data_IF_795195712999
#
_entry.id   IF_795195712999
#
_cell.length_a   1.000
_cell.length_b   1.000
_cell.length_c   1.000
_cell.angle_alpha   90.00
_cell.angle_beta   90.00
_cell.angle_gamma   90.00
#
_symmetry.space_group_name_H-M   'P 1'
#
loop_
_entity.id
_entity.type
_entity.pdbx_description
1 polymer ?
#
# COMPACT_ATOMS: atom_id res chain seq x y z
N UNK A 1 -22.02 3.32 -11.97
CA UNK A 1 -21.89 4.39 -11.64
C UNK A 1 -20.36 5.30 -12.35
N UNK A 2 -20.85 6.21 -12.84
CA UNK A 2 -19.16 7.09 -13.84
C UNK A 2 -19.00 8.20 -12.69
N UNK A 3 -17.94 8.26 -12.63
CA UNK A 3 -17.46 9.25 -11.54
C UNK A 3 -15.89 9.67 -11.67
N UNK A 4 -15.60 11.04 -12.35
CA UNK A 4 -14.32 11.43 -12.85
C UNK A 4 -13.88 12.52 -11.67
N UNK A 5 -12.64 12.50 -11.44
CA UNK A 5 -12.15 13.43 -10.96
C UNK A 5 -11.52 14.33 -10.87
N UNK A 6 -11.92 16.24 -9.93
CA UNK A 6 -11.59 17.00 -10.70
C UNK A 6 -10.04 17.39 -11.36
N UNK A 7 -10.21 18.41 -11.89
CA UNK A 7 -8.60 18.49 -12.31
C UNK A 7 -7.78 18.92 -11.20
N UNK A 8 -6.45 18.45 -11.31
CA UNK A 8 -5.38 19.32 -9.84
C UNK A 8 -4.00 19.55 -10.84
N UNK A 9 -4.57 20.14 -11.65
CA UNK A 9 -3.51 21.12 -12.73
C UNK A 9 -1.95 20.22 -12.36
N UNK A 10 -1.97 18.78 -12.14
CA UNK A 10 -0.51 18.26 -11.76
C UNK A 10 0.07 18.00 -13.53
N UNK A 11 1.75 18.84 -13.51
CA UNK A 11 2.69 18.01 -14.33
C UNK A 11 3.80 17.55 -14.01
N UNK A 12 4.03 16.36 -15.21
CA UNK A 12 5.33 15.41 -14.64
C UNK A 12 6.26 16.73 -15.21
N UNK A 13 7.28 17.11 -14.81
CA UNK A 13 8.11 17.91 -15.31
C UNK A 13 9.43 16.77 -15.56
N UNK A 14 10.38 17.08 -16.63
CA UNK A 14 11.34 16.57 -17.30
C UNK A 14 12.78 16.57 -15.99
N UNK A 15 13.15 15.70 -16.09
CA UNK A 15 14.23 14.99 -14.79
C UNK A 15 15.67 15.54 -15.45
N UNK A 16 15.85 16.28 -16.31
CA UNK A 16 16.96 16.82 -17.02
C UNK A 16 16.84 18.27 -17.09
N UNK A 17 15.34 19.00 -17.01
CA UNK A 17 14.94 19.99 -17.49
C UNK A 17 13.89 20.30 -16.40
N UNK A 18 13.56 20.38 -15.24
CA UNK A 18 12.68 20.76 -14.15
C UNK A 18 11.84 21.76 -14.40
N UNK A 19 12.31 22.97 -15.25
CA UNK A 19 11.44 23.85 -15.51
C UNK A 19 10.78 23.41 -17.14
N UNK A 20 11.16 22.14 -17.29
CA UNK A 20 10.07 22.05 -18.93
C UNK A 20 9.23 20.90 -18.39
N UNK A 21 7.81 20.85 -18.80
CA UNK A 21 6.96 20.01 -18.98
C UNK A 21 7.60 18.83 -19.88
N UNK A 22 7.53 17.15 -18.86
CA UNK A 22 7.61 15.98 -19.57
C UNK A 22 6.89 15.87 -21.15
N UNK A 23 7.68 15.72 -21.98
CA UNK A 23 6.89 15.42 -23.60
C UNK A 23 7.12 14.06 -23.64
N UNK A 24 7.27 13.26 -23.08
CA UNK A 24 7.66 11.97 -23.26
C UNK A 24 5.92 11.06 -23.44
N UNK A 25 6.37 9.85 -24.76
CA UNK A 25 5.32 9.38 -24.56
C UNK A 25 4.33 8.64 -23.79
N UNK A 26 4.83 8.15 -22.75
CA UNK A 26 4.63 7.71 -21.29
C UNK A 26 3.81 8.39 -20.56
N UNK A 27 4.49 10.02 -20.51
CA UNK A 27 4.35 10.63 -19.76
C UNK A 27 2.82 10.92 -20.15
N UNK A 28 2.53 11.57 -21.66
CA UNK A 28 1.48 11.87 -22.21
C UNK A 28 0.11 10.62 -21.95
N UNK A 29 0.32 9.92 -22.74
CA UNK A 29 -0.42 8.15 -21.95
C UNK A 29 -0.51 8.26 -20.61
N UNK A 30 0.04 8.27 -19.59
CA UNK A 30 -0.69 8.55 -18.82
C UNK A 30 -1.55 10.06 -18.08
N UNK A 31 -0.82 10.75 -18.28
CA UNK A 31 -2.10 11.96 -18.59
C UNK A 31 -3.00 11.88 -18.76
N UNK A 32 -3.63 11.34 -20.12
CA UNK A 32 -4.76 10.90 -20.94
C UNK A 32 -5.66 10.03 -20.07
N UNK A 33 -4.80 8.94 -19.89
CA UNK A 33 -5.51 7.89 -19.03
C UNK A 33 -6.05 8.81 -17.16
N UNK A 34 -5.71 9.27 -16.95
CA UNK A 34 -6.09 9.89 -15.50
C UNK A 34 -7.19 11.22 -15.52
N UNK A 35 -7.07 11.01 -17.17
CA UNK A 35 -8.06 12.17 -16.81
C UNK A 35 -9.64 11.58 -17.51
N UNK A 36 -9.56 10.13 -17.99
CA UNK A 36 -10.53 9.14 -17.67
C UNK A 36 -12.01 8.71 -16.87
N UNK A 37 -12.68 9.21 -16.68
CA UNK A 37 -14.03 8.71 -15.94
C UNK A 37 -13.61 7.35 -15.58
N UNK A 38 -13.65 6.73 -14.08
CA UNK A 38 -14.20 5.50 -13.76
C UNK A 38 -15.62 5.31 -13.78
N UNK A 39 -15.74 3.88 -14.68
CA UNK A 39 -17.03 3.57 -14.87
C UNK A 39 -16.75 2.03 -13.80
N UNK A 40 -17.42 2.25 -12.55
CA UNK A 40 -17.18 1.27 -11.48
C UNK A 40 -19.19 0.46 -11.57
N UNK A 41 -19.29 -0.22 -11.67
CA UNK A 41 -20.43 -1.92 -11.61
C UNK A 41 -20.27 -1.95 -10.10
N UNK A 42 -20.98 -1.91 -9.37
CA UNK A 42 -21.05 -2.16 -7.97
C UNK A 42 -22.23 -3.14 -7.31
N UNK A 43 -22.11 -4.28 -6.54
CA UNK A 43 -23.40 -4.78 -6.45
C UNK A 43 -24.42 -3.94 -5.87
N UNK A 44 -25.66 -4.75 -6.31
CA UNK A 44 -27.09 -3.85 -5.48
C UNK A 44 -27.31 -3.44 -3.86
N UNK A 45 -26.74 -4.05 -3.26
CA UNK A 45 -26.18 -3.68 -1.99
C UNK A 45 -25.27 -2.86 -0.80
N UNK A 46 -24.55 -2.42 -2.57
CA UNK A 46 -23.84 -1.42 -2.03
C UNK A 46 -24.03 -0.04 -2.49
N UNK A 47 -25.65 0.69 -2.67
CA UNK A 47 -26.27 1.82 -2.61
C UNK A 47 -26.49 2.61 -2.23
N UNK A 48 -25.80 2.41 -0.69
CA UNK A 48 -25.46 3.84 0.08
C UNK A 48 -24.58 4.21 0.81
N UNK A 49 -23.19 3.34 0.28
CA UNK A 49 -22.16 4.53 0.16
C UNK A 49 -21.71 5.79 -1.12
N UNK A 50 -21.78 6.51 -1.05
CA UNK A 50 -21.23 7.51 -1.85
C UNK A 50 -20.29 7.11 -2.80
N UNK A 51 -20.69 7.75 -4.26
CA UNK A 51 -19.46 7.37 -5.74
C UNK A 51 -17.63 7.18 -4.94
N UNK A 52 -17.72 8.43 -4.22
CA UNK A 52 -16.36 8.84 -3.44
C UNK A 52 -15.68 7.93 -3.14
N UNK A 53 -16.59 6.90 -2.30
CA UNK A 53 -16.55 6.09 -1.19
C UNK A 53 -16.14 4.57 -2.07
N UNK A 54 -17.19 4.26 -2.83
CA UNK A 54 -16.56 3.11 -3.92
C UNK A 54 -15.30 3.10 -4.46
N UNK A 55 -15.45 4.55 -5.37
CA UNK A 55 -13.69 4.87 -5.71
C UNK A 55 -12.93 4.17 -4.98
N UNK A 56 -12.76 4.90 -3.91
CA UNK A 56 -11.58 4.97 -2.97
C UNK A 56 -11.58 3.71 -2.50
N UNK A 57 -12.47 2.45 -2.71
CA UNK A 57 -12.36 1.41 -2.08
C UNK A 57 -11.37 0.95 -3.48
N UNK A 58 -12.13 0.84 -4.66
CA UNK A 58 -11.96 0.62 -6.10
C UNK A 58 -10.32 0.82 -6.37
N UNK A 59 -9.99 2.35 -5.60
CA UNK A 59 -8.62 2.26 -5.94
C UNK A 59 -7.69 1.53 -5.09
N UNK A 60 -8.05 1.01 -4.14
CA UNK A 60 -7.24 0.02 -3.80
C UNK A 60 -6.44 -1.53 -4.37
N UNK A 61 -7.58 -1.34 -5.43
CA UNK A 61 -6.64 -2.52 -6.29
C UNK A 61 -5.61 -2.45 -6.54
N UNK A 62 -4.74 -1.21 -6.49
CA UNK A 62 -3.36 -1.34 -7.38
C UNK A 62 -2.58 -1.77 -6.11
N UNK A 63 -3.17 -1.64 -4.56
CA UNK A 63 -2.23 -2.49 -3.44
C UNK A 63 -1.98 -3.40 -3.47
N UNK A 64 -3.07 -4.31 -4.25
CA UNK A 64 -2.78 -6.06 -4.59
C UNK A 64 -1.87 -5.81 -5.58
N UNK A 65 -2.25 -5.30 -6.57
CA UNK A 65 -0.80 -5.38 -7.97
C UNK A 65 0.72 -5.11 -7.41
N UNK A 66 0.93 -3.87 -6.61
CA UNK A 66 1.73 -3.65 -5.64
C UNK A 66 2.60 -4.72 -4.71
N UNK A 67 1.30 -5.53 -4.14
CA UNK A 67 1.67 -6.52 -2.85
C UNK A 67 2.38 -7.86 -4.24
N UNK A 68 1.60 -8.23 -5.03
CA UNK A 68 2.12 -9.22 -6.51
C UNK A 68 4.15 -9.27 -6.54
N UNK A 69 3.90 -7.55 -6.75
CA UNK A 69 5.40 -6.96 -7.16
C UNK A 69 6.44 -7.25 -6.29
N UNK A 70 5.71 -6.93 -4.83
CA UNK A 70 6.68 -7.03 -3.71
C UNK A 70 6.81 -8.64 -3.55
N UNK A 71 6.12 -9.55 -3.65
CA UNK A 71 6.29 -10.89 -3.58
C UNK A 71 7.62 -11.31 -4.21
N UNK A 72 6.91 -11.08 -5.42
CA UNK A 72 8.20 -11.48 -6.53
C UNK A 72 9.39 -11.00 -6.90
N UNK A 73 9.69 -9.43 -6.28
CA UNK A 73 10.77 -8.72 -6.05
C UNK A 73 11.81 -9.34 -5.24
N UNK A 74 13.16 -9.88 -5.84
CA UNK A 74 14.31 -9.97 -5.33
C UNK A 74 14.98 -9.54 -4.24
N UNK A 75 14.78 -8.26 -4.46
CA UNK A 75 16.09 -7.11 -4.06
C UNK A 75 15.24 -6.30 -2.73
N UNK A 76 14.04 -5.92 -2.63
CA UNK A 76 12.64 -5.29 -2.23
C UNK A 76 11.87 -6.29 -1.68
N UNK A 77 11.42 -7.19 -1.96
CA UNK A 77 10.60 -8.34 -1.69
C UNK A 77 10.69 -9.27 -0.93
N UNK A 78 9.65 -10.69 -1.62
CA UNK A 78 10.07 -12.16 -0.87
C UNK A 78 10.66 -13.12 -1.92
N UNK A 79 11.08 -12.39 -3.25
CA UNK A 79 12.24 -13.25 -3.79
C UNK A 79 11.34 -14.85 -4.35
N UNK A 80 10.11 -14.53 -4.41
CA UNK A 80 9.66 -15.80 -4.75
C UNK A 80 9.78 -15.83 -5.97
N UNK A 81 10.29 -15.35 -7.19
CA UNK A 81 11.24 -15.83 -8.22
C UNK A 81 11.99 -16.64 -8.15
N UNK A 82 13.13 -16.38 -7.74
CA UNK A 82 14.31 -17.18 -6.80
C UNK A 82 13.73 -18.60 -6.63
N UNK A 83 12.44 -18.88 -6.20
CA UNK A 83 12.23 -20.12 -6.10
C UNK A 83 12.36 -21.16 -7.03
N UNK A 84 12.15 -20.54 -7.89
CA UNK A 84 11.86 -21.40 -9.68
C UNK A 84 10.82 -22.01 -9.83
N UNK A 85 10.17 -22.58 -8.68
CA UNK A 85 9.02 -23.79 -8.47
C UNK A 85 8.23 -23.93 -9.44
N UNK A 86 7.49 -25.03 -10.05
CA UNK A 86 6.46 -25.07 -10.52
C UNK A 86 5.34 -26.40 -10.31
N UNK A 87 5.74 -26.86 -9.03
CA UNK A 87 4.62 -27.48 -8.06
C UNK A 87 4.10 -26.69 -7.45
N UNK A 88 2.73 -26.64 -7.99
CA UNK A 88 1.44 -26.21 -7.03
C UNK A 88 1.42 -26.48 -5.69
N UNK A 89 1.51 -27.24 -4.70
CA UNK A 89 1.66 -27.52 -3.63
C UNK A 89 2.86 -26.67 -2.90
N UNK A 90 3.88 -26.98 -3.49
CA UNK A 90 5.10 -25.99 -2.92
C UNK A 90 5.05 -24.65 -2.78
N UNK A 91 4.38 -23.99 -4.01
CA UNK A 91 3.67 -22.85 -4.23
C UNK A 91 2.89 -22.19 -3.23
N UNK A 92 1.50 -23.03 -3.05
CA UNK A 92 0.99 -22.79 -1.79
C UNK A 92 1.51 -22.53 -0.38
N UNK A 93 2.49 -23.62 0.05
CA UNK A 93 2.90 -23.45 0.61
C UNK A 93 3.87 -21.90 1.37
N UNK A 94 4.91 -21.64 0.15
CA UNK A 94 5.61 -20.86 -0.09
C UNK A 94 4.67 -19.35 0.35
N UNK A 95 3.35 -19.25 -0.43
CA UNK A 95 2.64 -17.80 -0.55
C UNK A 95 2.01 -18.17 1.23
N UNK A 96 1.94 -19.18 1.57
CA UNK A 96 0.90 -18.97 3.01
C UNK A 96 2.37 -18.77 3.70
N UNK A 97 3.68 -18.95 3.80
CA UNK A 97 4.42 -18.48 4.88
C UNK A 97 4.55 -16.93 4.58
N UNK A 98 4.80 -16.87 2.74
CA UNK A 98 4.69 -14.95 2.88
C UNK A 98 3.32 -14.50 3.65
N UNK A 99 2.21 -15.11 3.59
CA UNK A 99 1.43 -14.04 3.83
C UNK A 99 1.40 -14.02 5.64
N UNK A 100 2.15 -14.75 6.07
CA UNK A 100 2.19 -15.24 7.59
C UNK A 100 3.67 -13.98 8.13
N UNK A 101 4.48 -13.97 6.67
CA UNK A 101 5.72 -13.04 7.04
C UNK A 101 4.98 -11.74 6.86
N UNK A 102 4.13 -11.25 5.75
CA UNK A 102 3.77 -10.31 5.48
C UNK A 102 2.67 -9.98 6.78
N UNK A 103 1.61 -10.64 7.21
CA UNK A 103 1.13 -9.98 8.29
C UNK A 103 1.80 -10.16 9.60
N UNK A 104 2.78 -10.94 9.80
CA UNK A 104 4.00 -10.35 11.06
C UNK A 104 4.70 -8.58 10.67
N UNK A 105 4.72 -8.39 9.62
CA UNK A 105 5.27 -7.61 9.28
C UNK A 105 4.74 -6.41 9.58
N UNK A 106 3.19 -6.20 8.98
CA UNK A 106 2.31 -5.48 9.57
C UNK A 106 1.81 -4.73 10.52
N UNK A 107 2.04 -6.47 11.55
CA UNK A 107 1.97 -6.12 12.76
C UNK A 107 2.80 -5.15 13.49
N UNK A 108 4.01 -5.27 13.30
CA UNK A 108 5.25 -4.86 13.53
C UNK A 108 5.28 -3.35 13.66
N UNK A 109 4.82 -3.25 12.11
CA UNK A 109 4.88 -1.88 11.61
C UNK A 109 3.77 -0.66 11.94
N UNK A 110 2.76 -1.69 12.60
CA UNK A 110 1.66 -0.78 13.41
C UNK A 110 2.40 -0.24 14.91
N UNK A 111 3.13 -1.08 15.27
CA UNK A 111 3.62 -0.70 16.72
C UNK A 111 4.61 -0.05 16.57
N UNK A 112 5.24 0.30 15.50
CA UNK A 112 6.38 1.40 15.42
C UNK A 112 5.44 2.40 15.09
N UNK A 113 4.61 2.22 14.20
CA UNK A 113 3.89 3.89 13.86
C UNK A 113 3.43 3.95 15.29
N UNK A 114 2.66 3.62 16.56
CA UNK A 114 2.29 4.04 17.29
C UNK A 114 3.29 4.06 18.53
N UNK A 115 4.50 4.04 18.42
CA UNK A 115 5.52 4.24 19.11
C UNK A 115 6.70 5.32 18.61
N UNK A 116 6.41 5.94 17.75
CA UNK A 116 7.33 6.90 16.60
C UNK A 116 8.23 6.53 16.03
N UNK A 117 8.59 5.24 16.43
CA UNK A 117 9.60 4.51 15.87
C UNK A 117 9.47 4.30 14.14
N UNK A 118 8.65 4.61 13.74
CA UNK A 118 8.46 4.30 12.04
C UNK A 118 9.54 5.82 11.65
N UNK A 119 9.79 6.56 12.52
CA UNK A 119 10.50 7.48 11.77
C UNK A 119 11.80 7.68 11.61
N UNK A 120 12.23 6.54 12.36
CA UNK A 120 13.68 6.21 11.94
C UNK A 120 14.14 6.08 10.45
N UNK A 121 13.08 5.32 9.56
CA UNK A 121 13.62 5.08 8.43
C UNK A 121 13.02 6.45 7.62
N UNK A 122 12.24 7.48 8.21
CA UNK A 122 12.31 8.58 7.27
C UNK A 122 13.57 9.27 6.82
N UNK A 123 14.17 9.49 5.89
CA UNK A 123 15.15 10.65 5.77
C UNK A 123 15.01 11.92 6.06
N UNK A 124 13.50 12.70 6.36
CA UNK A 124 13.80 13.69 6.48
C UNK A 124 12.09 13.45 7.54
N UNK A 125 11.99 15.13 8.41
CA UNK A 125 10.90 15.45 8.83
C UNK A 125 9.94 15.60 7.63
N UNK A 126 8.64 14.82 7.58
CA UNK A 126 7.51 14.74 6.90
C UNK A 126 6.29 14.47 7.59
N UNK A 127 5.42 15.32 7.72
CA UNK A 127 3.83 14.88 7.74
C UNK A 127 3.52 14.05 6.76
N UNK A 128 3.81 13.47 5.84
CA UNK A 128 3.75 12.63 4.79
C UNK A 128 3.67 11.28 5.28
N UNK A 129 3.46 9.99 5.29
CA UNK A 129 3.68 8.89 5.22
C UNK A 129 4.29 8.67 4.20
N UNK A 130 5.93 8.30 4.46
CA UNK A 130 6.93 7.84 3.28
C UNK A 130 7.04 6.33 2.93
N UNK A 131 6.68 5.35 3.93
CA UNK A 131 6.43 3.93 3.91
C UNK A 131 5.37 3.66 3.81
N UNK A 132 5.32 2.16 3.51
CA UNK A 132 3.87 1.79 3.84
C UNK A 132 4.44 1.24 5.27
N UNK A 133 3.37 0.71 6.11
CA UNK A 133 3.58 -0.12 7.37
C UNK A 133 3.97 -1.28 7.26
N UNK A 134 3.87 -2.43 5.86
CA UNK A 134 4.17 -3.48 5.89
C UNK A 134 6.27 -3.08 5.64
N UNK A 135 6.27 -1.70 5.20
CA UNK A 135 7.80 -1.89 4.91
C UNK A 135 8.33 -1.45 6.48
N UNK A 136 7.90 -0.89 7.06
CA UNK A 136 8.16 -0.81 8.35
C UNK A 136 8.61 -1.40 9.50
N UNK A 137 7.52 -2.49 9.51
CA UNK A 137 7.66 -3.83 10.11
C UNK A 137 8.49 -4.49 9.81
N UNK A 138 8.98 -4.88 8.36
CA UNK A 138 9.80 -5.54 8.00
C UNK A 138 11.31 -4.82 8.50
N UNK A 139 11.75 -3.56 7.88
CA UNK A 139 12.56 -3.33 8.29
C UNK A 139 12.55 -3.26 9.92
N UNK A 140 11.69 -3.38 11.00
CA UNK A 140 11.91 -2.94 12.60
C UNK A 140 12.45 -4.51 12.86
N UNK A 141 11.73 -5.31 11.86
CA UNK A 141 12.22 -7.02 12.36
C UNK A 141 13.42 -7.46 11.92
N UNK A 142 13.91 -7.02 10.96
CA UNK A 142 15.19 -7.41 10.36
C UNK A 142 16.49 -6.94 10.88
N UNK A 143 16.12 -5.52 11.51
CA UNK A 143 16.78 -4.25 12.30
C UNK A 143 16.86 -4.48 13.82
N UNK A 144 15.89 -5.83 14.41
CA UNK A 144 15.57 -5.73 15.53
C UNK A 144 15.28 -4.23 16.38
N UNK A 145 14.65 -3.37 15.58
CA UNK A 145 14.69 -1.86 16.46
C UNK A 145 13.97 -2.32 17.84
N UNK A 146 13.76 -1.21 18.75
CA UNK A 146 13.69 -1.46 20.19
C UNK A 146 12.25 -1.50 19.89
N UNK A 147 11.45 -2.78 19.73
CA UNK A 147 10.01 -2.47 19.81
C UNK A 147 9.13 -2.47 21.44
N UNK A 148 8.33 -2.29 21.46
CA UNK A 148 7.63 -2.87 23.26
C UNK A 148 7.87 -3.94 22.75
N UNK A 149 7.50 -5.00 23.96
CA UNK A 149 7.29 -6.58 24.49
C UNK A 149 5.49 -6.49 23.14
N UNK A 150 6.05 -8.14 22.84
CA UNK A 150 4.40 -7.98 22.46
C UNK A 150 3.25 -8.08 22.85
N UNK A 151 3.31 -8.60 24.01
CA UNK A 151 2.68 -8.47 25.03
C UNK A 151 1.39 -7.01 25.10
N UNK A 152 2.40 -6.25 25.20
CA UNK A 152 2.03 -4.91 25.69
C UNK A 152 1.63 -4.19 24.35
N UNK A 153 1.77 -4.43 23.23
CA UNK A 153 1.58 -4.64 21.52
C UNK A 153 -0.01 -4.90 21.17
N UNK A 154 0.05 -6.45 21.72
CA UNK A 154 -1.05 -7.22 21.37
C UNK A 154 -2.40 -6.21 22.40
N UNK A 155 -1.88 -5.56 23.22
CA UNK A 155 -2.88 -4.93 23.98
C UNK A 155 -3.59 -3.93 23.29
N UNK A 156 -2.15 -2.82 22.72
CA UNK A 156 -3.20 -1.86 22.22
C UNK A 156 -3.94 -1.99 20.75
N UNK A 157 -3.67 -3.29 20.31
CA UNK A 157 -4.19 -3.58 18.82
C UNK A 157 -5.75 -4.15 18.82
N UNK A 158 -5.83 -4.45 20.38
CA UNK A 158 -7.42 -5.07 20.59
C UNK A 158 -8.23 -3.77 20.21
N UNK A 159 -8.07 -2.29 20.05
CA UNK A 159 -8.40 -1.70 19.56
C UNK A 159 -7.70 -0.76 18.35
N UNK A 160 -7.89 -1.65 17.17
CA UNK A 160 -7.25 -1.27 15.94
C UNK A 160 -7.37 0.52 15.82
N UNK A 161 -6.34 1.52 14.86
CA UNK A 161 -6.13 2.45 14.85
C UNK A 161 -7.33 3.34 14.08
N UNK A 162 -8.05 3.97 14.51
CA UNK A 162 -9.14 5.12 13.34
C UNK A 162 -8.79 4.86 12.08
N UNK A 163 -7.54 5.01 11.76
CA UNK A 163 -7.19 5.33 10.33
C UNK A 163 -7.51 3.64 9.68
N UNK A 164 -7.00 2.94 10.05
CA UNK A 164 -7.36 1.52 9.66
C UNK A 164 -8.54 1.16 9.73
N UNK A 165 -9.44 1.04 10.99
CA UNK A 165 -10.95 0.85 11.10
C UNK A 165 -11.48 1.79 9.79
N UNK A 166 -11.39 3.27 9.65
CA UNK A 166 -12.23 3.60 8.82
C UNK A 166 -11.60 3.01 7.07
N UNK A 167 -10.94 2.65 7.16
CA UNK A 167 -10.64 1.58 5.68
C UNK A 167 -11.15 0.21 5.73
N UNK A 168 -11.37 -0.30 6.71
CA UNK A 168 -12.23 -1.49 6.28
C UNK A 168 -13.77 -1.27 6.63
N UNK A 169 -13.89 0.05 6.84
CA UNK A 169 -15.70 0.26 7.62
C UNK A 169 -16.36 1.42 5.66
N UNK A 170 -17.26 0.80 4.99
CA UNK A 170 -18.18 1.64 3.89
C UNK A 170 -18.93 2.37 4.82
N UNK A 171 -18.25 3.30 5.38
CA UNK A 171 -18.94 4.83 6.10
C UNK A 171 -20.77 4.71 5.38
N UNK A 172 -21.62 4.41 5.62
CA UNK A 172 -23.27 4.85 5.10
C UNK A 172 -23.54 6.07 5.60
#
# INVERSE_FOLDING_TARGET
>A
MIYAKARQGRKQCNRRSPAKVSRASSSLKAAAREREPWLIVASPQLQAPSAKQLVNVYARRMQIELAFRDLKSHRYGQALEDSLTRRGERLQILLLINTLAAFASWLAGLGCEATGIAQWLSPRNSTRKLYSTLRIGREALVRQWPMEPVSRWIGRLRALPAAVREQMTLTV
#
